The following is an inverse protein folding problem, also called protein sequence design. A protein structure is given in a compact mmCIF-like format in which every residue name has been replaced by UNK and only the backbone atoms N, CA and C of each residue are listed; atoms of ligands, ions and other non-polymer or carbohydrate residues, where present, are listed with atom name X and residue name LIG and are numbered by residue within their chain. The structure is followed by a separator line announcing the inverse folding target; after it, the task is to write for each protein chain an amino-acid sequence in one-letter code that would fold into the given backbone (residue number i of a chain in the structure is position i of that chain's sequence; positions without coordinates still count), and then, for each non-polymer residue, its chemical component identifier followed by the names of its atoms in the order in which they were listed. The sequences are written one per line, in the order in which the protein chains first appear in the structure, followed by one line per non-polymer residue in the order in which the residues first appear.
data_IF_453671249117
#
_entry.id   IF_453671249117
#
_cell.length_a   1.000
_cell.length_b   1.000
_cell.length_c   1.000
_cell.angle_alpha   90.00
_cell.angle_beta   90.00
_cell.angle_gamma   90.00
#
_symmetry.space_group_name_H-M   'P 1'
#
loop_
_entity.id
_entity.type
_entity.pdbx_description
1 polymer ?
#
# COMPACT_ATOMS: atom_id res chain seq x y z
N UNK A 1 17.94 -18.76 6.36
CA UNK A 1 16.41 -18.52 6.38
C UNK A 1 16.51 -19.51 4.83
N UNK A 2 15.29 -20.32 4.85
CA UNK A 2 14.58 -20.78 3.68
C UNK A 2 13.76 -19.95 2.43
N UNK A 3 13.55 -20.15 1.19
CA UNK A 3 13.31 -19.28 0.44
C UNK A 3 11.80 -19.22 0.79
N UNK A 4 11.06 -19.65 1.56
CA UNK A 4 9.90 -19.73 2.32
C UNK A 4 9.92 -18.67 2.86
N UNK A 5 10.53 -18.69 3.76
CA UNK A 5 10.84 -17.40 5.10
C UNK A 5 10.70 -16.11 3.92
N UNK A 6 11.89 -15.96 3.36
CA UNK A 6 11.82 -14.79 2.30
C UNK A 6 10.48 -14.31 1.76
N UNK A 7 9.75 -15.41 1.43
CA UNK A 7 8.25 -15.19 0.56
C UNK A 7 7.43 -14.26 1.52
N UNK A 8 7.35 -14.19 2.86
CA UNK A 8 6.56 -13.58 4.06
C UNK A 8 7.16 -12.40 4.54
N UNK A 9 8.37 -12.07 4.72
CA UNK A 9 8.78 -10.57 4.94
C UNK A 9 8.75 -9.98 3.37
N UNK A 10 8.15 -8.73 3.40
CA UNK A 10 8.75 -8.12 2.12
C UNK A 10 9.67 -7.14 2.24
N UNK A 11 9.57 -6.41 1.06
CA UNK A 11 10.92 -5.51 1.47
C UNK A 11 10.98 -4.62 2.45
N UNK A 12 12.32 -4.20 2.88
CA UNK A 12 12.73 -2.70 3.70
C UNK A 12 11.99 -1.57 2.74
N UNK A 13 11.21 -0.67 3.59
CA UNK A 13 11.22 0.63 3.03
C UNK A 13 12.37 1.63 3.11
N UNK A 14 12.84 2.25 1.82
CA UNK A 14 13.94 2.89 1.90
C UNK A 14 13.67 3.72 1.05
N UNK A 15 14.59 4.93 1.35
CA UNK A 15 15.23 6.44 0.45
C UNK A 15 14.16 7.00 1.27
N UNK A 16 13.05 8.05 0.49
CA UNK A 16 12.07 9.08 0.82
C UNK A 16 10.87 8.32 1.76
N UNK A 17 10.64 7.37 1.26
CA UNK A 17 9.28 6.55 1.83
C UNK A 17 10.03 6.26 3.21
N UNK A 18 10.53 5.60 3.63
CA UNK A 18 11.58 5.29 5.00
C UNK A 18 11.68 6.61 5.71
N UNK A 19 12.21 7.75 5.37
CA UNK A 19 11.98 9.18 6.06
C UNK A 19 11.07 9.49 6.22
N UNK A 20 9.97 9.59 4.86
CA UNK A 20 8.52 10.42 5.14
C UNK A 20 7.84 9.43 6.39
N UNK A 21 7.82 8.20 6.29
CA UNK A 21 6.84 7.22 7.10
C UNK A 21 7.59 7.53 8.62
N UNK A 22 8.64 7.62 9.10
CA UNK A 22 9.29 8.12 10.10
C UNK A 22 9.03 9.54 10.88
N UNK A 23 9.25 10.54 9.94
CA UNK A 23 8.92 11.61 10.21
C UNK A 23 7.07 12.24 10.07
N UNK A 24 6.60 11.54 10.13
CA UNK A 24 4.61 11.92 9.38
C UNK A 24 4.61 11.13 11.04
N UNK A 25 4.69 10.48 11.74
CA UNK A 25 4.57 10.09 12.87
C UNK A 25 4.55 11.42 13.94
N UNK A 26 5.73 12.21 13.78
CA UNK A 26 5.87 13.67 14.63
C UNK A 26 5.12 14.71 13.94
N UNK A 27 5.06 15.07 12.57
CA UNK A 27 4.32 15.69 11.87
C UNK A 27 3.55 15.69 10.99
N UNK A 28 1.86 15.85 11.22
CA UNK A 28 0.86 15.50 10.15
C UNK A 28 1.29 15.85 8.50
N UNK A 29 2.08 16.97 8.88
CA UNK A 29 2.45 17.72 6.96
C UNK A 29 3.64 17.24 6.60
N UNK A 30 4.23 15.54 6.68
CA UNK A 30 5.43 14.76 6.61
C UNK A 30 4.33 13.79 5.61
N UNK A 31 3.03 13.64 6.23
CA UNK A 31 2.16 12.34 5.69
C UNK A 31 2.26 12.06 4.07
N UNK A 32 2.80 10.62 3.89
CA UNK A 32 2.61 10.62 2.38
C UNK A 32 1.46 9.89 1.97
N UNK A 33 0.74 10.81 2.42
CA UNK A 33 -1.38 10.20 2.29
C UNK A 33 -1.51 10.52 0.81
N UNK A 34 -1.93 9.25 0.04
CA UNK A 34 -2.45 9.68 -1.49
C UNK A 34 -4.12 9.12 -1.34
N UNK A 35 -4.86 10.44 -1.75
CA UNK A 35 -6.14 10.12 -1.75
C UNK A 35 -6.43 10.17 -3.48
N UNK A 36 -7.33 8.90 -3.94
CA UNK A 36 -8.05 9.28 -5.41
C UNK A 36 -9.19 9.19 -4.80
N UNK A 37 -10.40 10.21 -5.48
CA UNK A 37 -11.51 10.00 -5.39
C UNK A 37 -12.13 9.67 -6.64
N UNK A 38 -13.27 8.90 -7.07
CA UNK A 38 -13.84 8.65 -8.42
C UNK A 38 -15.44 9.26 -7.68
N UNK A 39 -16.30 10.21 -9.01
CA UNK A 39 -17.31 10.01 -8.97
C UNK A 39 -18.24 9.18 -9.89
N UNK A 40 -19.15 8.63 -9.51
CA UNK A 40 -20.13 7.50 -9.88
C UNK A 40 -21.24 7.94 -10.08
N UNK A 41 -22.17 7.70 -11.29
CA UNK A 41 -23.44 7.71 -11.77
C UNK A 41 -24.57 7.42 -10.65
N UNK A 42 -23.99 6.14 -10.18
CA UNK A 42 -24.77 5.49 -9.50
C UNK A 42 -23.79 4.98 -8.31
N UNK A 43 -24.32 4.82 -6.91
CA UNK A 43 -24.24 3.66 -5.94
C UNK A 43 -23.64 2.33 -6.89
N UNK A 44 -22.35 1.59 -6.80
CA UNK A 44 -22.62 0.10 -6.94
C UNK A 44 -22.81 -0.50 -6.18
N UNK A 45 -23.38 -2.15 -6.71
CA UNK A 45 -23.75 -3.07 -5.10
C UNK A 45 -22.70 -3.33 -4.67
N UNK A 46 -22.95 -3.23 -2.90
CA UNK A 46 -21.94 -3.15 -1.86
C UNK A 46 -20.86 -4.58 -1.83
N UNK A 47 -22.02 -5.52 -1.83
CA UNK A 47 -21.43 -7.01 -1.82
C UNK A 47 -20.69 -6.98 -2.88
N UNK A 48 -21.28 -6.64 -4.05
CA UNK A 48 -19.84 -7.17 -5.42
C UNK A 48 -18.38 -5.91 -5.31
N UNK A 49 -18.44 -5.04 -4.62
CA UNK A 49 -17.39 -3.83 -4.88
C UNK A 49 -16.72 -4.35 -3.63
N UNK A 50 -17.45 -4.80 -2.26
CA UNK A 50 -16.71 -5.40 -1.48
C UNK A 50 -15.47 -6.34 -1.65
N UNK A 51 -16.62 -7.42 -2.10
CA UNK A 51 -15.63 -9.43 -2.95
C UNK A 51 -14.38 -8.52 -4.38
N UNK A 52 -14.75 -7.60 -4.63
CA UNK A 52 -13.75 -7.34 -6.03
C UNK A 52 -12.58 -6.71 -5.17
N UNK A 53 -12.68 -6.11 -3.93
CA UNK A 53 -11.51 -4.92 -3.69
C UNK A 53 -10.93 -6.41 -2.74
N UNK A 54 -11.80 -7.20 -2.00
CA UNK A 54 -10.83 -8.58 -1.39
C UNK A 54 -10.15 -9.15 -2.61
N UNK A 55 -10.78 -9.86 -3.41
CA UNK A 55 -9.90 -10.30 -4.88
C UNK A 55 -9.26 -9.63 -5.07
N UNK A 56 -8.95 -8.12 -5.02
CA UNK A 56 -7.59 -7.60 -5.74
C UNK A 56 -6.62 -7.41 -4.84
N UNK A 57 -6.46 -7.93 -3.72
CA UNK A 57 -5.77 -7.68 -2.43
C UNK A 57 -4.78 -9.16 -2.82
N UNK A 58 -5.25 -10.19 -3.37
CA UNK A 58 -4.73 -11.36 -3.66
C UNK A 58 -3.92 -10.83 -4.70
N UNK A 59 -3.86 -10.38 -6.18
CA UNK A 59 -3.19 -9.41 -7.05
C UNK A 59 -2.23 -9.01 -6.70
N UNK A 60 -2.28 -8.16 -5.41
CA UNK A 60 -1.42 -7.08 -5.05
C UNK A 60 -1.34 -7.42 -3.69
N UNK A 61 -0.19 -8.63 -3.71
CA UNK A 61 0.07 -8.73 -1.86
C UNK A 61 0.36 -7.70 -1.11
N UNK A 62 0.87 -6.58 -1.42
CA UNK A 62 1.33 -5.34 -0.41
C UNK A 62 0.04 -4.67 0.26
N UNK A 63 -1.09 -5.00 -0.54
CA UNK A 63 -2.22 -4.41 0.19
C UNK A 63 -3.19 -5.37 1.72
N UNK A 64 -1.76 -6.78 1.46
CA UNK A 64 -2.19 -7.41 2.70
C UNK A 64 -0.95 -7.26 3.91
N UNK A 65 -0.35 -6.78 3.59
CA UNK A 65 0.94 -6.37 4.38
C UNK A 65 1.09 -5.20 5.59
N UNK A 66 1.31 -5.29 6.76
CA UNK A 66 1.58 -4.11 7.34
C UNK A 66 3.00 -4.08 7.92
N UNK A 67 3.70 -2.43 8.21
CA UNK A 67 5.13 -2.23 8.60
C UNK A 67 4.76 -3.18 9.87
N UNK A 68 6.03 -3.87 9.91
CA UNK A 68 6.73 -3.86 10.95
C UNK A 68 8.01 -3.33 11.31
N UNK A 69 8.31 -3.32 12.78
CA UNK A 69 9.59 -2.29 13.38
C UNK A 69 10.40 -3.49 13.84
N UNK A 70 11.84 -3.16 13.56
CA UNK A 70 12.80 -3.43 13.81
C UNK A 70 12.67 -3.16 15.87
N UNK A 71 13.47 -3.83 16.23
CA UNK A 71 13.92 -3.69 17.66
C UNK A 71 14.33 -2.18 17.88
N UNK A 72 13.64 -1.47 18.86
CA UNK A 72 13.50 0.39 19.41
C UNK A 72 13.61 1.01 18.09
N UNK A 73 12.53 0.59 16.94
CA UNK A 73 12.84 1.35 16.11
C UNK A 73 13.55 2.25 14.99
N UNK A 74 14.55 1.57 15.66
CA UNK A 74 15.70 2.66 14.82
C UNK A 74 15.85 1.92 13.26
N UNK A 75 15.65 1.04 13.09
CA UNK A 75 15.68 0.36 11.48
C UNK A 75 14.25 0.76 10.64
N UNK A 76 14.64 1.02 9.34
CA UNK A 76 13.35 1.55 8.56
C UNK A 76 12.24 0.18 8.90
N UNK A 77 10.92 0.49 8.73
CA UNK A 77 10.51 -0.33 8.88
C UNK A 77 9.85 -1.28 7.80
N UNK A 78 9.50 -2.40 7.63
CA UNK A 78 9.64 -3.82 6.99
C UNK A 78 8.12 -3.87 6.60
N UNK A 79 7.90 -4.45 5.17
CA UNK A 79 6.51 -4.78 5.28
C UNK A 79 6.03 -6.42 5.02
N UNK A 80 5.19 -6.80 6.07
CA UNK A 80 5.17 -8.73 6.00
C UNK A 80 3.34 -8.59 6.23
N UNK A 81 2.87 -9.81 5.31
CA UNK A 81 1.78 -10.35 5.56
C UNK A 81 1.31 -10.26 6.68
N UNK A 82 -0.09 -9.56 7.06
CA UNK A 82 -0.85 -9.35 8.08
C UNK A 82 -1.34 -10.50 8.41
N UNK A 83 -1.22 -11.35 9.43
CA UNK A 83 -2.22 -12.42 9.60
C UNK A 83 -3.69 -12.72 9.94
N UNK A 84 -4.04 -11.12 10.59
CA UNK A 84 -5.29 -10.97 11.00
C UNK A 84 -6.17 -10.10 9.82
N UNK A 85 -5.29 -10.13 8.34
CA UNK A 85 -5.64 -9.46 7.49
C UNK A 85 -7.24 -9.80 7.42
N UNK A 86 -8.08 -8.50 7.46
CA UNK A 86 -9.39 -8.39 7.14
C UNK A 86 -10.13 -7.43 6.44
N UNK A 87 -10.38 -7.63 5.00
CA UNK A 87 -10.98 -6.65 4.17
C UNK A 87 -12.34 -5.73 4.71
N UNK A 88 -12.68 -5.79 5.74
CA UNK A 88 -13.72 -5.16 6.52
C UNK A 88 -13.46 -4.08 7.41
N UNK A 89 -11.98 -3.93 7.88
CA UNK A 89 -11.56 -3.22 8.71
C UNK A 89 -11.39 -2.26 7.56
N UNK A 90 -10.58 -2.05 6.47
CA UNK A 90 -10.14 -1.62 5.24
C UNK A 90 -11.08 -0.90 4.34
N UNK A 91 -12.43 -1.53 4.09
CA UNK A 91 -13.61 -1.50 3.20
C UNK A 91 -14.63 -0.74 4.29
N UNK A 92 -15.33 0.30 3.69
CA UNK A 92 -16.04 1.35 4.79
C UNK A 92 -17.52 1.87 3.29
N UNK A 93 -18.30 2.13 4.05
CA UNK A 93 -19.76 2.71 3.30
C UNK A 93 -20.40 3.41 4.28
N UNK A 94 -20.76 4.77 3.82
CA UNK A 94 -22.01 5.32 4.59
C UNK A 94 -22.36 6.40 3.60
N UNK A 95 -23.63 7.24 3.98
CA UNK A 95 -24.55 8.09 3.61
C UNK A 95 -24.18 9.25 4.01
N UNK A 96 -23.73 10.57 3.05
CA UNK A 96 -24.29 12.02 3.25
C UNK A 96 -25.42 12.09 3.69
N UNK A 97 -25.48 13.03 4.79
CA UNK A 97 -26.58 13.52 5.29
C UNK A 97 -27.87 13.90 4.12
N UNK A 98 -29.13 14.02 4.15
CA UNK A 98 -30.35 14.69 3.51
C UNK A 98 -29.69 16.13 2.78
N UNK A 99 -29.51 16.61 1.93
CA UNK A 99 -29.40 17.78 1.33
C UNK A 99 -27.68 18.29 1.35
N UNK A 100 -27.21 16.82 1.35
CA UNK A 100 -25.53 17.36 0.98
C UNK A 100 -24.96 17.27 0.08
N UNK A 101 -24.04 17.62 -0.44
CA UNK A 101 -23.60 17.63 -1.90
C UNK A 101 -22.15 17.19 -2.52
N UNK A 102 -21.44 18.01 -3.50
CA UNK A 102 -20.01 17.36 -3.77
C UNK A 102 -18.96 18.10 -3.05
N UNK A 103 -19.52 19.49 -2.32
CA UNK A 103 -18.80 20.66 -1.27
C UNK A 103 -19.04 19.34 0.17
N UNK A 104 -19.41 18.90 0.48
CA UNK A 104 -19.72 18.14 2.06
C UNK A 104 -18.66 17.04 1.48
N UNK A 105 -19.12 16.54 0.46
CA UNK A 105 -18.15 14.78 -0.08
C UNK A 105 -16.59 15.50 0.04
N UNK A 106 -16.30 16.98 -0.81
CA UNK A 106 -15.03 17.26 -0.71
C UNK A 106 -14.43 17.54 0.62
N UNK A 107 -15.18 17.99 1.50
CA UNK A 107 -14.94 18.12 2.92
C UNK A 107 -14.64 17.24 3.92
N UNK A 108 -15.47 15.43 3.65
CA UNK A 108 -15.07 14.35 4.02
C UNK A 108 -13.34 13.69 3.31
N UNK A 109 -13.25 13.80 2.19
CA UNK A 109 -12.29 13.52 1.34
C UNK A 109 -11.19 14.37 1.74
N UNK A 110 -10.85 15.52 2.36
CA UNK A 110 -10.43 16.34 3.04
C UNK A 110 -9.94 16.05 4.41
N UNK A 111 -10.48 15.58 5.25
CA UNK A 111 -10.59 15.02 6.72
C UNK A 111 -9.89 13.63 6.12
N UNK A 112 -10.40 13.16 5.46
CA UNK A 112 -9.78 11.41 4.98
C UNK A 112 -8.13 11.57 5.37
N UNK A 113 -7.62 12.86 4.26
CA UNK A 113 -6.90 12.77 4.08
C UNK A 113 -5.40 13.12 5.14
N UNK A 114 -5.98 13.81 6.04
CA UNK A 114 -5.49 14.95 7.07
C UNK A 114 -5.37 13.53 7.99
N UNK A 115 -6.07 12.51 7.96
CA UNK A 115 -5.90 11.57 9.22
C UNK A 115 -5.02 10.43 8.29
N UNK A 116 -4.22 10.23 10.26
CA UNK A 116 -3.46 8.80 9.96
C UNK A 116 -3.72 7.53 9.80
N UNK A 117 -2.88 6.60 9.28
CA UNK A 117 -3.48 4.67 9.41
C UNK A 117 -3.38 4.13 10.53
N UNK A 118 -3.91 3.35 10.91
CA UNK A 118 -3.70 2.17 11.88
C UNK A 118 -2.40 1.28 10.87
N UNK A 119 -1.02 2.03 12.07
CA UNK A 119 0.29 1.12 11.35
C UNK A 119 0.52 0.23 11.78
N UNK A 120 -0.72 -0.43 12.40
CA UNK A 120 -0.64 -2.14 13.26
C UNK A 120 -1.18 -2.69 12.01
N UNK A 121 -1.58 -1.90 10.74
CA UNK A 121 -2.27 -3.19 9.63
C UNK A 121 -2.03 -2.43 8.63
N UNK A 122 -2.34 -3.14 7.34
CA UNK A 122 -1.77 -2.39 6.01
C UNK A 122 -2.20 -1.16 5.64
N UNK A 123 -1.80 -0.16 5.22
CA UNK A 123 -1.98 1.03 5.34
C UNK A 123 -2.86 1.50 4.18
N UNK A 124 -4.13 0.98 3.59
CA UNK A 124 -4.85 1.72 2.90
C UNK A 124 -6.10 1.58 3.52
N UNK A 125 -6.99 2.16 3.13
CA UNK A 125 -8.72 2.54 3.43
C UNK A 125 -9.73 2.91 1.85
N UNK A 126 -10.58 1.85 1.72
CA UNK A 126 -11.49 2.52 0.13
C UNK A 126 -12.95 2.72 1.20
N UNK A 127 -13.62 4.02 0.78
CA UNK A 127 -14.59 4.11 1.35
C UNK A 127 -16.11 4.37 0.30
N UNK A 128 -16.88 3.56 0.17
CA UNK A 128 -18.03 3.98 -0.65
C UNK A 128 -19.10 4.82 -0.17
N UNK A 129 -19.41 6.53 -0.52
CA UNK A 129 -19.74 7.55 0.10
C UNK A 129 -21.40 7.22 -1.00
N UNK A 130 -22.24 7.18 -0.49
CA UNK A 130 -23.72 7.51 -1.25
C UNK A 130 -24.58 9.06 -0.82
N UNK A 131 -25.74 9.01 -1.26
CA UNK A 131 -26.65 10.20 -0.82
C UNK A 131 -26.06 11.37 -1.55
N UNK A 132 -25.60 11.76 -2.31
CA UNK A 132 -25.42 12.61 -3.48
C UNK A 132 -26.53 12.83 -4.36
N UNK A 133 -26.61 14.23 -4.62
CA UNK A 133 -27.66 14.39 -5.79
C UNK A 133 -28.19 13.27 -6.75
N UNK A 134 -29.12 13.35 -7.20
CA UNK A 134 -29.04 12.39 -8.30
C UNK A 134 -28.93 11.18 -8.66
N UNK A 135 -28.60 10.70 -7.25
CA UNK A 135 -28.40 9.61 -6.39
C UNK A 135 -27.04 9.29 -6.94
N UNK A 136 -26.20 9.94 -7.20
CA UNK A 136 -24.79 10.06 -7.52
C UNK A 136 -23.85 8.94 -5.89
N UNK A 137 -23.26 8.89 -6.65
CA UNK A 137 -22.24 8.61 -5.71
C UNK A 137 -20.39 8.48 -5.59
N UNK A 138 -19.78 8.65 -5.10
CA UNK A 138 -18.66 8.62 -5.09
C UNK A 138 -17.79 7.05 -4.28
N UNK A 139 -16.45 7.17 -4.73
CA UNK A 139 -15.53 6.05 -4.34
C UNK A 139 -14.12 6.59 -3.99
N UNK A 140 -13.82 6.66 -2.88
CA UNK A 140 -12.11 7.02 -2.38
C UNK A 140 -11.43 5.97 -1.89
N UNK A 141 -10.25 6.08 -2.72
CA UNK A 141 -9.32 5.28 -2.38
C UNK A 141 -8.17 5.77 -1.64
N UNK A 142 -7.98 5.48 0.09
CA UNK A 142 -6.75 6.07 0.74
C UNK A 142 -5.20 5.13 0.56
N UNK A 143 -4.78 5.64 0.42
CA UNK A 143 -3.93 4.97 0.25
C UNK A 143 -1.88 5.44 0.77
N UNK A 144 -1.46 4.80 1.39
CA UNK A 144 0.08 5.48 2.61
C UNK A 144 0.91 5.46 1.18
N UNK A 145 2.03 6.20 0.80
CA UNK A 145 2.67 6.12 -0.57
C UNK A 145 3.87 5.30 -0.83
N UNK A 146 4.20 5.03 1.16
CA UNK A 146 5.10 3.80 0.89
C UNK A 146 4.54 2.03 0.67
N UNK A 147 3.07 2.16 0.37
CA UNK A 147 2.74 0.67 -0.51
C UNK A 147 2.17 0.89 -1.83
N UNK A 148 1.90 1.73 -2.34
CA UNK A 148 2.15 2.23 -3.69
C UNK A 148 3.22 3.10 -4.54
N UNK A 149 3.89 2.90 -5.19
CA UNK A 149 4.62 3.29 -6.20
C UNK A 149 3.53 3.80 -7.37
N UNK A 150 3.65 5.21 -8.42
CA UNK A 150 2.84 5.60 -9.02
C UNK A 150 2.33 4.91 -10.09
N UNK A 151 3.58 3.59 -10.50
CA UNK A 151 2.23 2.66 -11.59
C UNK A 151 1.73 1.99 -10.98
N UNK A 152 2.09 0.96 -9.80
CA UNK A 152 1.28 0.46 -9.06
C UNK A 152 -0.34 0.55 -8.54
N UNK A 153 -0.20 1.87 -8.43
CA UNK A 153 -1.50 3.09 -8.01
C UNK A 153 -2.46 3.03 -9.10
N UNK A 154 -1.95 3.56 -10.37
CA UNK A 154 -2.83 3.80 -11.07
C UNK A 154 -3.35 2.20 -11.66
N UNK A 155 -2.10 1.16 -11.92
CA UNK A 155 -2.71 -0.20 -11.85
C UNK A 155 -3.92 -1.04 -11.05
N UNK A 156 -3.64 -0.48 -9.96
CA UNK A 156 -4.55 -0.97 -8.86
C UNK A 156 -6.02 -0.04 -9.23
N UNK A 157 -5.91 1.23 -9.61
CA UNK A 157 -6.79 1.85 -9.66
C UNK A 157 -8.08 1.73 -11.19
N UNK A 158 -7.46 1.00 -11.80
CA UNK A 158 -7.52 0.66 -13.46
C UNK A 158 -8.35 -0.53 -13.22
N UNK A 159 -7.39 -1.59 -12.23
CA UNK A 159 -8.04 -2.64 -11.86
C UNK A 159 -9.16 -2.57 -11.27
N UNK A 160 -9.66 -1.95 -10.60
CA UNK A 160 -11.04 -1.74 -9.60
C UNK A 160 -11.81 -1.30 -10.38
N UNK A 161 -11.48 -0.54 -11.48
CA UNK A 161 -12.88 0.12 -12.43
C UNK A 161 -13.00 -1.32 -13.30
N UNK A 162 -14.30 -1.83 -13.31
CA UNK A 162 -14.78 -2.73 -15.21
C UNK A 162 -14.72 -1.30 -16.00
N UNK A 163 -14.12 -1.75 -17.51
CA UNK A 163 -14.57 -0.72 -18.77
C UNK A 163 -16.13 -1.80 -19.30
N UNK A 164 -16.77 -2.64 -18.38
CA UNK A 164 -17.83 -2.93 -19.19
C UNK A 164 -18.89 -3.24 -18.17
N UNK A 165 -20.45 -2.69 -18.37
CA UNK A 165 -21.34 -3.46 -17.44
C UNK A 165 -21.59 -4.89 -16.95
N UNK A 166 -20.84 -5.72 -18.03
CA UNK A 166 -20.54 -7.12 -17.15
C UNK A 166 -19.57 -8.01 -16.87
N UNK A 167 -19.84 -8.62 -15.97
CA UNK A 167 -18.47 -9.22 -15.23
C UNK A 167 -17.77 -9.30 -16.40
N UNK A 168 -16.54 -9.50 -16.49
CA UNK A 168 -15.76 -10.46 -17.81
C UNK A 168 -15.70 -11.87 -16.96
N UNK A 169 -16.17 -12.74 -18.18
CA UNK A 169 -16.24 -14.45 -17.69
C UNK A 169 -14.72 -14.64 -17.92
N UNK A 170 -14.34 -14.20 -18.30
CA UNK A 170 -12.16 -14.06 -18.47
C UNK A 170 -11.13 -13.78 -17.02
N UNK A 171 -11.78 -13.51 -16.17
CA UNK A 171 -11.24 -13.17 -14.78
C UNK A 171 -10.05 -13.94 -14.32
N UNK A 172 -9.08 -13.97 -14.51
CA UNK A 172 -8.31 -15.11 -14.22
C UNK A 172 -8.34 -15.42 -12.56
N UNK A 173 -7.97 -16.91 -12.34
CA UNK A 173 -8.08 -16.98 -10.95
C UNK A 173 -7.53 -16.31 -10.07
N UNK A 174 -8.17 -16.33 -8.65
CA UNK A 174 -7.62 -15.72 -7.49
C UNK A 174 -6.26 -16.38 -7.16
N UNK A 175 -5.24 -16.21 -7.12
CA UNK A 175 -3.78 -16.14 -6.91
C UNK A 175 -3.59 -16.57 -5.34
N UNK A 176 -3.63 -17.84 -4.82
CA UNK A 176 -3.16 -17.93 -3.27
C UNK A 176 -2.28 -17.04 -2.82
N UNK A 177 -2.72 -15.99 -1.48
CA UNK A 177 -1.75 -15.76 -0.70
C UNK A 177 -1.55 -16.59 0.54
N UNK A 178 0.12 -16.29 0.50
CA UNK A 178 0.39 -17.10 2.01
C UNK A 178 -0.10 -16.66 3.25
N UNK A 179 -0.84 -17.19 3.94
CA UNK A 179 -1.27 -16.83 5.73
C UNK A 179 -0.12 -16.11 6.23
N UNK A 180 -0.47 -14.88 6.37
CA UNK A 180 0.67 -14.02 7.42
C UNK A 180 1.08 -14.87 8.67
N UNK A 181 2.41 -14.42 9.09
CA UNK A 181 2.79 -14.81 10.74
C UNK A 181 2.94 -13.56 11.27
N UNK A 182 3.63 -13.99 12.36
CA UNK A 182 3.83 -12.64 13.36
C UNK A 182 5.03 -13.22 13.43
N UNK A 183 6.04 -12.33 12.55
CA UNK A 183 6.95 -12.06 12.79
C UNK A 183 8.00 -11.39 13.81
N UNK A 184 9.31 -12.23 14.23
CA UNK A 184 9.14 -11.66 15.71
C UNK A 184 10.16 -10.47 15.78
N UNK A 185 10.44 -9.40 16.68
CA UNK A 185 11.19 -8.76 16.67
C UNK A 185 12.49 -8.70 16.25
N UNK A 186 13.07 -9.65 16.34
CA UNK A 186 14.51 -10.01 16.73
C UNK A 186 15.02 -10.75 14.97
N UNK A 187 13.92 -11.51 14.34
CA UNK A 187 13.60 -12.13 13.05
C UNK A 187 13.59 -10.57 11.59
N UNK A 188 13.18 -10.01 12.48
CA UNK A 188 13.32 -8.55 11.51
C UNK A 188 14.27 -7.65 11.86
N UNK A 189 15.39 -7.85 13.05
CA UNK A 189 16.53 -6.91 13.04
C UNK A 189 17.50 -7.78 12.11
N UNK A 190 17.26 -9.17 12.09
CA UNK A 190 18.53 -10.10 11.48
C UNK A 190 18.15 -9.67 9.95
N UNK A 191 16.30 -9.66 9.51
CA UNK A 191 16.58 -9.73 8.02
C UNK A 191 17.43 -8.27 7.79
N UNK A 192 16.83 -7.07 8.61
CA UNK A 192 17.25 -5.63 7.99
C UNK A 192 18.92 -5.63 8.18
N UNK A 193 19.32 -6.22 8.97
CA UNK A 193 21.24 -6.16 9.23
C UNK A 193 21.54 -7.24 7.72
N UNK A 194 20.98 -8.26 7.49
CA UNK A 194 21.60 -9.37 5.87
C UNK A 194 21.35 -7.99 5.29
N UNK A 195 19.97 -7.70 5.00
CA UNK A 195 19.91 -6.11 4.23
C UNK A 195 20.96 -5.07 3.60
N UNK A 196 21.65 -4.68 4.84
CA UNK A 196 22.56 -4.01 4.86
C UNK A 196 23.67 -4.37 4.48
N UNK A 197 23.87 -5.41 5.34
CA UNK A 197 25.65 -5.56 4.61
C UNK A 197 25.22 -6.56 3.47
N UNK A 198 24.62 -6.88 2.65
CA UNK A 198 24.55 -6.64 1.00
C UNK A 198 24.67 -5.87 0.10
N UNK A 199 23.61 -4.83 0.80
CA UNK A 199 23.99 -3.08 -0.03
C UNK A 199 25.45 -3.05 0.26
N UNK A 200 26.13 -3.07 1.26
CA UNK A 200 27.70 -2.74 1.53
C UNK A 200 28.32 -3.23 0.90
N UNK A 201 28.24 -4.37 0.36
CA UNK A 201 29.19 -5.65 -0.17
C UNK A 201 28.75 -5.24 -1.37
N UNK A 202 27.77 -5.05 -2.45
CA UNK A 202 27.43 -4.79 -3.54
C UNK A 202 27.92 -3.18 -3.86
N UNK A 203 27.69 -2.15 -2.89
CA UNK A 203 28.24 -1.19 -3.26
C UNK A 203 29.84 -0.75 -3.10
N UNK A 204 30.86 -1.80 -2.46
CA UNK A 204 31.81 -1.84 -2.38
C UNK A 204 32.22 -2.24 -4.25
N UNK A 205 31.55 -3.43 -4.54
CA UNK A 205 31.87 -4.01 -5.59
C UNK A 205 31.44 -3.19 -6.84
N UNK A 206 30.71 -2.24 -6.96
CA UNK A 206 30.27 -1.21 -7.44
C UNK A 206 31.60 -0.31 -7.83
N UNK A 207 32.03 0.40 -6.84
CA UNK A 207 32.83 1.18 -6.79
C UNK A 207 34.18 0.63 -7.45
N UNK A 208 34.48 -0.57 -7.07
CA UNK A 208 36.05 -1.45 -7.64
C UNK A 208 35.62 -1.90 -9.27
N UNK A 209 34.55 -2.55 -9.43
CA UNK A 209 33.99 -1.94 -11.28
C UNK A 209 34.09 -0.49 -11.91
N UNK A 210 33.79 0.37 -11.30
CA UNK A 210 33.85 1.70 -11.46
C UNK A 210 35.19 2.76 -11.85
N UNK A 211 36.11 1.81 -10.80
CA UNK A 211 37.52 2.21 -10.34
C UNK A 211 38.04 1.58 -11.68
N UNK A 212 38.08 0.33 -11.97
CA UNK A 212 38.80 -0.93 -12.99
C UNK A 212 38.26 0.01 -14.18
N UNK A 213 36.71 -0.01 -14.88
CA UNK A 213 36.75 0.92 -16.03
C UNK A 213 37.25 2.10 -15.58
N UNK A 214 37.30 3.24 -15.15
CA UNK A 214 38.03 4.36 -15.56
C UNK A 214 39.82 4.08 -15.55
N UNK A 215 40.42 3.67 -14.76
CA UNK A 215 41.98 2.77 -15.17
C UNK A 215 41.72 2.02 -16.36
N UNK A 216 40.70 1.85 -16.99
CA UNK A 216 41.38 1.03 -18.13
C UNK A 216 41.35 2.22 -19.48
N UNK A 217 39.97 3.26 -18.86
CA UNK A 217 40.20 4.06 -20.08
C UNK A 217 41.36 5.59 -20.08
N UNK A 218 42.43 5.23 -18.91
CA UNK A 218 42.88 6.25 -18.68
C UNK A 218 44.21 5.56 -18.96
N UNK A 219 44.15 4.17 -19.79
CA UNK A 219 45.72 3.68 -20.18
C UNK A 219 45.45 3.11 -21.89
N UNK A 220 44.21 3.61 -22.27
CA UNK A 220 43.83 3.77 -24.02
C UNK A 220 43.98 5.18 -24.11
#
# INVERSE_FOLDING_TARGET
MSEQESGKLGSQLRGWDAATFRTASGDPRLRSTVLALAGLERAPDWERLRARLERRTHFVPTLRMRPLYGIFGVSAPRLALDPDFDVDVHVHRYSLPEGSGWNELLGDARRMSLTDFDRNRPLWEAVLIDGLPNGEAAFIMKLHHSIADGQATVIMALSLFELGLDPNPEDPPTPEVPDGEDVGTLNIAKANLEDNLQRIKGSAEGLLRAGGQMMRQAIS
#
